data_IF_377437252781
#
_entry.id   IF_377437252781
#
_cell.length_a   1.000
_cell.length_b   1.000
_cell.length_c   1.000
_cell.angle_alpha   90.00
_cell.angle_beta   90.00
_cell.angle_gamma   90.00
#
_symmetry.space_group_name_H-M   'P 1'
#
loop_
_entity.id
_entity.type
_entity.pdbx_description
1 polymer ?
#
# COMPACT_ATOMS: atom_id res chain seq x y z
N UNK A 1 38.05 -29.16 19.24
CA UNK A 1 36.80 -29.07 18.28
C UNK A 1 35.76 -27.93 19.32
N UNK A 2 36.42 -26.98 19.45
CA UNK A 2 35.70 -25.64 20.26
C UNK A 2 35.49 -24.62 19.50
N UNK A 3 34.40 -24.01 18.27
CA UNK A 3 34.49 -23.25 17.98
C UNK A 3 32.70 -23.37 16.72
N UNK A 4 31.52 -23.95 17.68
CA UNK A 4 29.96 -23.84 17.07
C UNK A 4 29.14 -23.65 17.79
N UNK A 5 30.05 -22.70 19.34
CA UNK A 5 28.88 -21.97 20.40
C UNK A 5 29.42 -20.64 20.09
N UNK A 6 29.68 -19.99 19.05
CA UNK A 6 30.31 -18.38 19.06
C UNK A 6 29.49 -17.41 18.42
N UNK A 7 28.46 -17.83 17.46
CA UNK A 7 27.31 -17.37 16.55
C UNK A 7 25.88 -17.05 17.03
N UNK A 8 25.97 -16.92 18.25
CA UNK A 8 24.23 -17.28 18.96
C UNK A 8 23.92 -15.68 19.85
N UNK A 9 25.14 -14.85 19.68
CA UNK A 9 24.28 -13.39 20.44
C UNK A 9 24.76 -12.47 19.39
N UNK A 10 23.76 -12.85 18.48
CA UNK A 10 23.30 -11.13 18.10
C UNK A 10 22.01 -11.18 16.84
N UNK A 11 21.22 -12.12 17.44
CA UNK A 11 19.49 -12.55 16.76
C UNK A 11 18.34 -11.45 18.06
N UNK A 12 17.87 -10.71 17.08
CA UNK A 12 16.69 -9.68 17.56
C UNK A 12 15.79 -10.46 17.58
N UNK A 13 14.28 -11.52 18.99
CA UNK A 13 13.22 -11.71 18.01
C UNK A 13 12.47 -10.66 18.36
N UNK A 14 11.22 -10.71 17.45
CA UNK A 14 10.40 -9.28 17.55
C UNK A 14 9.05 -10.10 16.96
N UNK A 15 8.52 -10.13 18.17
CA UNK A 15 6.98 -10.75 17.76
C UNK A 15 5.96 -9.84 17.20
N UNK A 16 5.33 -9.87 16.20
CA UNK A 16 4.69 -9.11 15.42
C UNK A 16 3.42 -9.74 15.54
N UNK A 17 2.84 -8.92 15.88
CA UNK A 17 1.07 -9.50 15.48
C UNK A 17 0.45 -8.44 14.96
N UNK A 18 0.15 -8.97 13.67
CA UNK A 18 -0.39 -7.86 12.69
C UNK A 18 -2.10 -8.21 12.50
N UNK A 19 -2.79 -7.33 12.35
CA UNK A 19 -4.48 -7.11 12.55
C UNK A 19 -4.80 -7.02 11.13
N UNK A 20 -6.30 -7.16 10.65
CA UNK A 20 -6.57 -7.04 9.20
C UNK A 20 -6.63 -5.54 9.10
N UNK A 21 -6.77 -4.35 9.85
CA UNK A 21 -6.38 -3.06 9.34
C UNK A 21 -5.11 -3.18 9.28
N UNK A 22 -4.10 -3.49 9.43
CA UNK A 22 -2.74 -3.23 8.67
C UNK A 22 -2.22 -3.49 7.46
N UNK A 23 -2.95 -5.44 6.78
CA UNK A 23 -3.13 -5.55 5.40
C UNK A 23 -4.14 -4.63 4.99
N UNK A 24 -5.48 -3.98 5.41
CA UNK A 24 -5.61 -3.36 4.55
C UNK A 24 -5.10 -2.00 4.41
N UNK A 25 -4.36 -1.12 5.05
CA UNK A 25 -3.82 -0.48 4.86
C UNK A 25 -2.37 -0.43 4.14
N UNK A 26 -1.75 -1.84 4.15
CA UNK A 26 -0.80 -2.02 3.20
C UNK A 26 -1.45 -2.17 1.81
N UNK A 27 -2.69 -2.66 1.12
CA UNK A 27 -3.17 -2.88 0.20
C UNK A 27 -3.53 -1.68 -0.10
N UNK A 28 -4.28 -0.78 0.89
CA UNK A 28 -4.32 0.59 0.36
C UNK A 28 -3.47 1.33 -0.23
N UNK A 29 -2.50 1.36 0.63
CA UNK A 29 -1.21 2.09 -0.23
C UNK A 29 -0.91 1.28 -1.91
N UNK A 30 -0.89 0.11 -1.89
CA UNK A 30 -0.42 -0.27 -3.02
C UNK A 30 -1.39 0.32 -3.87
N UNK A 31 -2.54 -0.26 -3.97
CA UNK A 31 -3.27 0.19 -4.63
C UNK A 31 -3.81 1.52 -4.90
N UNK A 32 -3.54 2.79 -3.87
CA UNK A 32 -3.20 3.94 -4.45
C UNK A 32 -1.81 4.28 -5.52
N UNK A 33 -0.94 3.79 -5.11
CA UNK A 33 0.00 4.35 -5.89
C UNK A 33 -0.29 3.87 -7.24
N UNK A 34 -0.81 2.27 -7.56
CA UNK A 34 -0.73 1.97 -8.98
C UNK A 34 -1.74 2.63 -9.43
N UNK A 35 -3.25 2.65 -8.53
CA UNK A 35 -4.95 3.06 -9.74
C UNK A 35 -4.73 4.43 -9.75
N UNK A 36 -3.84 5.61 -9.20
CA UNK A 36 -4.20 7.27 -9.26
C UNK A 36 -4.59 7.06 -10.94
N UNK A 37 -4.34 6.19 -11.71
CA UNK A 37 -4.81 6.73 -13.27
C UNK A 37 -5.77 6.10 -13.37
N UNK A 38 -6.43 4.75 -13.04
CA UNK A 38 -7.76 4.36 -13.03
C UNK A 38 -8.59 4.77 -12.21
N UNK A 39 -8.81 5.56 -11.08
CA UNK A 39 -9.03 6.29 -10.70
C UNK A 39 -10.13 7.70 -11.56
N UNK A 40 -8.88 8.14 -11.36
CA UNK A 40 -9.16 9.44 -12.56
C UNK A 40 -9.69 8.97 -13.51
N UNK A 41 -9.40 7.96 -14.40
CA UNK A 41 -9.86 7.96 -15.85
C UNK A 41 -11.47 7.28 -15.40
N UNK A 42 -11.41 6.18 -14.70
CA UNK A 42 -12.92 6.25 -13.95
C UNK A 42 -13.80 7.01 -13.70
N UNK A 43 -13.33 8.37 -12.78
CA UNK A 43 -13.98 9.12 -12.14
C UNK A 43 -14.68 9.55 -13.90
N UNK A 44 -13.43 10.42 -14.53
CA UNK A 44 -13.76 10.92 -15.54
C UNK A 44 -14.88 10.22 -16.70
N UNK A 45 -15.42 9.00 -16.90
CA UNK A 45 -16.38 8.55 -17.37
C UNK A 45 -17.39 8.43 -16.85
N UNK A 46 -17.13 7.99 -15.44
CA UNK A 46 -18.07 8.87 -14.70
C UNK A 46 -19.54 9.91 -14.69
N UNK A 47 -18.38 11.08 -14.79
CA UNK A 47 -18.90 12.09 -15.16
C UNK A 47 -19.73 12.68 -16.23
N UNK A 48 -18.97 11.75 -17.34
CA UNK A 48 -19.13 11.56 -18.70
C UNK A 48 -20.60 11.32 -18.85
N UNK A 49 -20.97 9.79 -18.15
CA UNK A 49 -21.94 9.04 -18.11
C UNK A 49 -23.20 9.88 -17.61
N UNK A 50 -23.05 10.90 -16.25
CA UNK A 50 -24.25 11.23 -16.04
C UNK A 50 -23.93 12.45 -16.98
N UNK A 51 -23.49 12.98 -17.30
CA UNK A 51 -24.14 13.89 -18.60
C UNK A 51 -24.62 13.88 -19.47
N UNK A 52 -24.55 12.31 -19.96
CA UNK A 52 -25.21 11.20 -21.17
C UNK A 52 -26.64 11.34 -20.56
N UNK A 53 -26.43 10.87 -19.59
CA UNK A 53 -27.56 10.01 -18.86
C UNK A 53 -28.85 11.50 -18.38
N UNK A 54 -28.06 12.40 -18.05
CA UNK A 54 -29.15 13.78 -18.26
C UNK A 54 -29.96 14.46 -19.57
N UNK A 55 -28.77 14.30 -20.57
CA UNK A 55 -29.02 14.52 -22.05
C UNK A 55 -29.93 13.56 -22.65
N UNK A 56 -29.65 12.57 -22.97
CA UNK A 56 -29.85 11.70 -23.94
C UNK A 56 -31.47 10.59 -23.11
N UNK A 57 -31.51 10.67 -21.70
CA UNK A 57 -31.76 9.76 -21.05
C UNK A 57 -31.03 8.30 -20.81
N UNK A 58 -31.93 7.23 -19.98
CA UNK A 58 -31.41 6.05 -19.78
C UNK A 58 -30.97 5.15 -21.35
N UNK A 59 -29.67 4.57 -21.36
CA UNK A 59 -29.32 3.67 -22.15
C UNK A 59 -28.42 2.95 -21.98
N UNK A 60 -28.38 1.59 -23.05
CA UNK A 60 -27.31 0.36 -22.18
C UNK A 60 -26.05 1.01 -22.69
N UNK A 61 -25.77 1.78 -23.56
CA UNK A 61 -24.29 2.18 -23.62
C UNK A 61 -23.97 3.19 -22.15
N UNK A 62 -24.74 3.67 -21.08
CA UNK A 62 -23.62 3.92 -20.15
C UNK A 62 -23.32 3.09 -19.11
N UNK A 63 -23.36 1.91 -19.85
CA UNK A 63 -22.81 0.73 -18.62
C UNK A 63 -20.76 0.84 -19.15
N UNK A 64 -20.80 1.12 -20.33
CA UNK A 64 -19.24 1.05 -20.93
C UNK A 64 -18.59 2.93 -19.56
N UNK A 65 -19.61 3.63 -19.70
CA UNK A 65 -18.83 4.59 -18.58
C UNK A 65 -19.33 4.80 -17.09
N UNK A 66 -20.22 3.99 -16.61
CA UNK A 66 -20.02 3.65 -15.02
C UNK A 66 -19.16 2.33 -14.61
N UNK A 67 -19.25 1.06 -16.12
CA UNK A 67 -18.60 -0.26 -15.46
C UNK A 67 -17.26 -0.07 -15.28
N UNK A 68 -16.14 1.15 -15.19
CA UNK A 68 -14.94 0.78 -14.82
C UNK A 68 -14.85 1.37 -13.18
N UNK A 69 -15.53 2.25 -12.87
CA UNK A 69 -15.96 2.92 -11.49
C UNK A 69 -16.48 1.63 -10.53
N UNK A 70 -17.79 1.28 -10.99
CA UNK A 70 -17.82 0.33 -10.47
C UNK A 70 -17.10 -1.34 -10.45
N UNK A 71 -16.39 -1.62 -10.69
CA UNK A 71 -14.90 -2.48 -11.04
C UNK A 71 -14.03 -1.87 -10.04
N UNK A 72 -13.93 -0.84 -9.80
CA UNK A 72 -12.77 -0.11 -9.25
C UNK A 72 -13.51 -0.88 -7.78
N UNK A 73 -14.52 -0.13 -7.26
CA UNK A 73 -15.10 -0.10 -5.75
C UNK A 73 -14.95 -1.71 -5.46
N UNK A 74 -15.93 -2.60 -6.56
CA UNK A 74 -15.32 -4.04 -6.31
C UNK A 74 -14.26 -4.73 -5.78
N UNK A 75 -12.99 -3.94 -6.39
CA UNK A 75 -11.73 -4.51 -6.69
C UNK A 75 -11.72 -3.85 -4.69
N UNK A 76 -11.70 -3.15 -4.76
CA UNK A 76 -12.15 -2.17 -3.60
C UNK A 76 -12.46 -2.71 -2.29
N UNK A 77 -13.44 -3.49 -2.48
CA UNK A 77 -14.50 -4.04 -1.57
C UNK A 77 -13.71 -5.43 -1.08
N UNK A 78 -13.48 -6.20 -2.50
CA UNK A 78 -12.50 -7.72 -2.75
C UNK A 78 -11.22 -7.77 -1.89
N UNK A 79 -10.61 -6.60 -1.44
CA UNK A 79 -9.39 -6.19 -1.16
C UNK A 79 -9.62 -6.16 0.51
N UNK A 80 -10.94 -5.26 1.03
CA UNK A 80 -11.40 -5.78 2.49
C UNK A 80 -11.23 -6.76 2.76
N UNK A 81 -12.13 -7.66 1.77
CA UNK A 81 -12.45 -9.01 2.23
C UNK A 81 -11.21 -10.22 2.59
N UNK A 82 -10.51 -9.47 1.55
CA UNK A 82 -9.21 -10.68 1.66
C UNK A 82 -8.13 -10.38 2.46
N UNK A 83 -8.49 -8.63 2.78
CA UNK A 83 -7.46 -8.34 3.99
C UNK A 83 -7.62 -9.14 5.37
N UNK A 84 -9.17 -9.38 5.76
CA UNK A 84 -9.50 -10.25 6.78
C UNK A 84 -9.11 -11.50 6.60
N UNK A 85 -9.24 -12.19 5.83
CA UNK A 85 -8.51 -13.69 5.56
C UNK A 85 -7.04 -13.77 5.80
N UNK A 86 -5.99 -12.84 4.89
CA UNK A 86 -4.94 -12.78 5.19
C UNK A 86 -4.08 -12.64 6.82
N UNK A 87 -5.41 -11.71 7.85
CA UNK A 87 -5.31 -11.34 8.77
C UNK A 87 -5.27 -12.65 10.01
N UNK A 88 -6.64 -13.39 9.72
CA UNK A 88 -6.66 -15.04 9.73
C UNK A 88 -5.67 -16.02 9.91
N UNK A 89 -5.04 -15.80 8.69
CA UNK A 89 -4.22 -16.57 8.38
C UNK A 89 -2.67 -16.32 8.68
N UNK A 90 -2.13 -15.30 8.48
CA UNK A 90 -0.91 -14.39 9.04
C UNK A 90 -0.90 -13.50 10.24
N UNK A 91 -1.65 -13.49 10.69
CA UNK A 91 -1.66 -12.39 11.68
C UNK A 91 -0.61 -12.36 12.89
N UNK A 92 -0.27 -13.67 13.42
CA UNK A 92 0.59 -13.93 14.19
C UNK A 92 1.93 -14.64 13.53
N UNK A 93 3.51 -14.03 13.64
CA UNK A 93 4.35 -14.16 13.45
C UNK A 93 5.54 -13.81 14.79
N UNK A 94 6.80 -14.59 14.69
CA UNK A 94 7.88 -14.28 15.29
C UNK A 94 8.66 -14.04 14.59
N UNK A 95 9.63 -13.32 14.28
CA UNK A 95 10.51 -12.92 13.49
C UNK A 95 11.23 -13.17 14.33
N UNK A 96 12.83 -13.76 13.65
CA UNK A 96 13.97 -13.33 13.95
C UNK A 96 14.78 -13.13 13.45
N UNK A 97 15.42 -11.91 13.66
CA UNK A 97 16.47 -11.14 12.58
C UNK A 97 18.16 -10.79 13.30
N UNK A 98 18.53 -11.20 12.33
CA UNK A 98 20.06 -11.05 12.63
C UNK A 98 20.87 -10.41 11.25
N UNK A 99 22.26 -10.37 11.35
CA UNK A 99 23.24 -9.99 10.38
C UNK A 99 23.58 -10.46 9.31
N UNK A 100 22.68 -11.68 8.97
CA UNK A 100 22.68 -12.58 7.70
C UNK A 100 21.14 -12.81 7.49
N UNK A 101 20.15 -11.49 7.71
CA UNK A 101 18.81 -12.18 7.14
C UNK A 101 17.29 -11.90 8.28
N UNK A 102 16.43 -12.34 8.04
CA UNK A 102 15.50 -12.13 8.65
C UNK A 102 14.51 -13.40 8.52
N UNK A 103 14.42 -14.04 9.33
CA UNK A 103 13.35 -15.62 9.09
C UNK A 103 12.32 -15.41 9.99
N UNK A 104 11.20 -16.56 9.33
CA UNK A 104 9.82 -15.91 10.73
C UNK A 104 9.48 -17.48 10.79
N UNK A 105 8.57 -17.62 11.59
CA UNK A 105 7.76 -19.13 11.90
C UNK A 105 6.26 -18.16 12.31
N UNK A 106 5.09 -18.94 11.38
CA UNK A 106 3.95 -18.98 11.73
C UNK A 106 3.20 -20.51 11.93
N UNK A 107 2.32 -20.30 12.36
CA UNK A 107 1.29 -21.87 12.42
C UNK A 107 1.53 -22.37 11.39
N UNK A 108 0.95 -21.82 10.27
CA UNK A 108 0.99 -22.73 8.62
C UNK A 108 2.81 -22.31 7.94
N UNK A 109 3.77 -21.44 8.58
CA UNK A 109 4.44 -20.91 7.08
C UNK A 109 5.95 -20.52 7.90
N UNK A 110 6.66 -21.26 7.38
CA UNK A 110 8.28 -20.89 7.76
C UNK A 110 9.23 -20.57 6.45
N UNK A 111 9.19 -19.62 6.92
CA UNK A 111 10.34 -18.16 5.44
C UNK A 111 11.66 -17.57 6.30
N UNK A 112 12.59 -17.82 5.67
CA UNK A 112 14.17 -16.93 5.68
C UNK A 112 14.08 -16.36 4.54
N UNK A 113 14.79 -14.74 4.53
CA UNK A 113 14.97 -14.07 3.62
C UNK A 113 16.15 -13.52 4.31
N UNK A 114 17.18 -13.61 2.95
CA UNK A 114 18.64 -12.88 3.05
C UNK A 114 18.53 -11.15 2.93
N UNK A 115 18.91 -10.63 3.46
CA UNK A 115 19.03 -9.13 3.51
C UNK A 115 19.40 -8.24 1.56
N UNK A 116 19.97 -9.18 1.41
CA UNK A 116 20.29 -8.90 -0.15
C UNK A 116 18.95 -9.07 -0.98
N UNK A 117 17.84 -9.92 -0.67
CA UNK A 117 16.46 -9.66 -1.21
C UNK A 117 15.58 -9.13 -1.16
N UNK A 118 15.98 -7.79 -0.09
CA UNK A 118 14.82 -6.67 0.65
C UNK A 118 15.51 -5.53 -0.90
N UNK A 119 14.56 -5.23 -1.69
CA UNK A 119 14.47 -4.40 -2.31
C UNK A 119 14.22 -2.83 -2.57
N UNK A 120 13.16 -3.13 -1.28
CA UNK A 120 13.23 -1.27 -0.71
C UNK A 120 12.69 -1.25 1.14
N UNK A 121 12.92 -0.42 1.21
CA UNK A 121 12.42 -0.31 2.60
C UNK A 121 11.77 1.51 2.94
N UNK A 122 10.67 1.28 2.91
CA UNK A 122 9.91 2.08 3.41
C UNK A 122 9.06 2.06 4.77
N UNK A 123 9.58 3.34 5.07
CA UNK A 123 9.58 4.03 6.56
C UNK A 123 8.34 4.57 6.55
N UNK A 124 7.09 4.29 7.37
CA UNK A 124 5.46 5.31 7.43
C UNK A 124 5.33 5.72 8.71
N UNK A 125 4.47 6.61 9.47
CA UNK A 125 4.10 6.75 10.69
C UNK A 125 4.00 5.58 11.47
N UNK A 126 2.86 4.56 10.63
CA UNK A 126 2.70 3.46 11.38
C UNK A 126 2.85 1.98 11.04
N UNK A 127 3.90 2.16 10.37
CA UNK A 127 4.31 0.96 9.27
C UNK A 127 6.00 0.84 9.20
N UNK A 128 6.62 -0.14 9.02
CA UNK A 128 8.04 0.05 8.66
C UNK A 128 7.38 -1.65 7.49
N UNK A 129 7.87 -1.11 5.86
CA UNK A 129 7.50 -2.21 4.93
C UNK A 129 9.40 -2.68 4.50
N UNK A 130 9.46 -3.58 4.34
CA UNK A 130 10.67 -4.26 3.80
C UNK A 130 10.19 -5.39 3.06
N UNK A 131 9.79 -4.51 2.05
CA UNK A 131 9.89 -5.07 0.39
C UNK A 131 10.79 -6.53 -0.42
N UNK A 132 10.55 -7.30 -0.37
CA UNK A 132 11.43 -8.62 -0.97
C UNK A 132 11.18 -8.80 -2.67
N UNK A 133 9.67 -8.33 -3.16
CA UNK A 133 9.51 -7.87 -4.75
C UNK A 133 8.66 -6.45 -4.76
N UNK A 134 8.23 -5.78 -5.70
CA UNK A 134 7.42 -5.03 -5.64
C UNK A 134 6.29 -5.02 -5.84
N UNK A 135 5.57 -6.11 -5.42
CA UNK A 135 4.48 -6.14 -5.00
C UNK A 135 4.20 -7.30 -3.65
N UNK A 136 5.05 -7.39 -2.56
CA UNK A 136 5.25 -8.33 -1.68
C UNK A 136 6.25 -7.29 -0.73
N UNK A 137 5.55 -7.65 0.65
CA UNK A 137 6.62 -7.00 1.79
C UNK A 137 6.01 -7.57 3.05
N UNK A 138 6.79 -7.65 3.82
CA UNK A 138 7.25 -7.65 5.32
C UNK A 138 6.18 -6.58 6.13
N UNK A 139 5.29 -6.58 6.96
CA UNK A 139 4.86 -5.26 7.81
C UNK A 139 5.53 -5.52 9.00
N UNK A 140 6.13 -4.80 9.51
CA UNK A 140 6.03 -4.18 10.99
C UNK A 140 5.34 -2.80 11.22
N UNK A 141 4.25 -3.21 11.99
CA UNK A 141 3.78 -2.26 12.75
C UNK A 141 4.83 -0.95 13.72
N UNK A 142 4.56 -0.12 13.33
CA UNK A 142 5.59 0.60 14.15
C UNK A 142 5.45 0.92 15.65
N UNK A 143 3.85 0.03 16.24
CA UNK A 143 3.43 0.17 17.27
C UNK A 143 3.96 -0.64 18.37
N UNK A 144 4.77 -2.01 17.92
CA UNK A 144 5.15 -2.83 18.40
C UNK A 144 6.56 -2.76 19.10
N UNK A 145 7.06 -1.64 18.68
CA UNK A 145 8.75 -0.97 18.82
C UNK A 145 8.33 0.27 20.28
N UNK A 146 9.30 0.16 20.82
CA UNK A 146 10.00 1.46 21.31
C UNK A 146 10.74 2.70 21.15
N UNK A 147 10.16 3.65 20.97
CA UNK A 147 11.32 4.80 19.97
C UNK A 147 12.45 4.17 19.82
N UNK A 148 13.23 3.55 20.60
CA UNK A 148 15.24 3.18 20.78
C UNK A 148 14.93 1.97 20.52
N UNK A 149 14.23 0.60 20.43
CA UNK A 149 13.80 -0.58 19.69
C UNK A 149 13.81 0.01 18.41
N UNK A 150 12.74 0.98 17.63
CA UNK A 150 12.63 1.61 16.48
C UNK A 150 13.72 1.95 15.85
N UNK A 151 14.68 2.22 16.69
CA UNK A 151 15.73 3.59 15.86
C UNK A 151 17.12 2.32 15.63
N UNK A 152 17.00 1.51 16.51
CA UNK A 152 17.89 -0.02 16.73
C UNK A 152 17.91 -0.79 15.16
N UNK A 153 16.39 -1.04 15.44
CA UNK A 153 16.28 -1.90 14.24
C UNK A 153 16.06 -0.85 12.60
N UNK A 154 15.98 0.09 12.43
CA UNK A 154 16.19 1.40 11.28
C UNK A 154 17.62 0.85 11.31
N UNK A 155 18.51 1.18 12.06
CA UNK A 155 20.15 1.66 12.10
C UNK A 155 20.44 0.23 11.62
N UNK A 156 20.14 -0.89 12.19
CA UNK A 156 20.67 -2.31 11.43
C UNK A 156 19.99 -2.82 10.12
N UNK A 157 19.17 -2.35 9.86
CA UNK A 157 18.08 -2.25 8.22
C UNK A 157 19.20 -1.54 7.69
N UNK A 158 19.58 0.09 8.20
CA UNK A 158 20.26 0.78 7.00
C UNK A 158 21.85 0.28 7.05
N UNK A 159 22.34 -0.22 8.36
CA UNK A 159 23.50 -0.68 7.72
C UNK A 159 23.88 -1.83 6.67
N UNK A 160 22.89 -2.97 6.67
CA UNK A 160 23.02 -3.71 5.76
C UNK A 160 22.57 -3.62 4.43
N UNK A 161 21.85 -2.46 4.11
CA UNK A 161 21.18 -2.00 3.00
C UNK A 161 21.55 -0.84 2.57
N UNK A 162 22.50 -0.58 2.52
CA UNK A 162 23.01 1.29 2.75
C UNK A 162 22.51 1.27 0.77
N UNK A 163 21.87 2.20 0.42
CA UNK A 163 21.40 2.92 -0.49
C UNK A 163 19.79 2.28 -1.48
N UNK A 164 19.17 1.10 -0.46
CA UNK A 164 18.06 0.79 -0.57
C UNK A 164 16.69 1.50 0.03
N UNK A 165 17.01 2.52 1.23
CA UNK A 165 16.18 2.94 2.36
C UNK A 165 15.66 4.29 1.45
N UNK A 166 14.67 4.28 1.31
CA UNK A 166 13.68 5.52 1.12
C UNK A 166 12.63 5.99 2.25
N UNK A 167 12.91 7.03 3.01
CA UNK A 167 11.98 7.58 3.73
C UNK A 167 10.95 8.06 3.09
N UNK A 168 9.91 8.16 2.99
CA UNK A 168 8.57 8.52 2.68
C UNK A 168 8.09 9.81 3.59
N UNK A 169 8.49 10.68 3.24
CA UNK A 169 7.21 12.07 4.00
C UNK A 169 5.96 11.96 3.15
N UNK A 170 4.66 11.54 4.08
CA UNK A 170 3.60 11.26 2.93
C UNK A 170 2.97 12.74 2.68
N UNK A 171 3.90 13.65 1.68
CA UNK A 171 3.03 14.78 0.98
C UNK A 171 2.75 14.13 -0.61
N UNK A 172 1.56 14.01 -0.39
CA UNK A 172 0.79 13.77 -1.98
C UNK A 172 1.05 15.15 -2.87
N UNK A 173 1.18 14.55 -3.83
CA UNK A 173 2.00 15.79 -4.89
C UNK A 173 0.88 17.11 -5.30
N UNK A 174 0.72 17.99 -4.87
CA UNK A 174 0.13 19.22 -4.91
C UNK A 174 0.01 19.34 -6.38
N UNK A 175 0.38 18.82 -7.28
CA UNK A 175 0.32 19.20 -8.77
C UNK A 175 -0.94 18.44 -9.25
N UNK A 176 -1.30 17.24 -8.65
CA UNK A 176 -2.29 16.77 -8.85
C UNK A 176 -3.81 17.13 -8.72
N UNK A 177 -4.11 17.89 -7.44
CA UNK A 177 -5.05 19.06 -7.00
C UNK A 177 -5.01 20.03 -7.85
N UNK A 178 -4.10 20.39 -8.32
CA UNK A 178 -4.22 21.73 -9.53
C UNK A 178 -4.50 21.57 -10.89
N UNK A 179 -3.79 20.35 -11.03
CA UNK A 179 -4.93 19.30 -12.37
C UNK A 179 -6.45 19.49 -12.20
N UNK A 180 -6.73 18.46 -11.14
CA UNK A 180 -8.02 18.53 -10.53
C UNK A 180 -8.47 19.64 -10.49
N UNK A 181 -8.78 20.95 -9.66
CA UNK A 181 -8.90 22.01 -9.82
C UNK A 181 -9.45 22.69 -11.01
N UNK A 182 -8.09 22.82 -12.05
CA UNK A 182 -8.50 23.11 -13.30
C UNK A 182 -9.05 22.69 -14.24
N UNK A 183 -9.27 21.11 -14.19
CA UNK A 183 -10.14 20.38 -15.03
C UNK A 183 -11.55 20.63 -14.54
N UNK A 184 -11.87 20.64 -12.70
CA UNK A 184 -13.45 21.00 -12.64
C UNK A 184 -13.66 22.30 -13.11
N UNK A 185 -13.09 23.12 -13.03
CA UNK A 185 -13.32 24.38 -13.80
C UNK A 185 -13.87 24.65 -15.19
N UNK A 186 -12.71 23.90 -16.05
CA UNK A 186 -13.39 23.78 -17.62
C UNK A 186 -14.69 22.57 -17.63
N UNK A 187 -14.83 21.63 -16.46
CA UNK A 187 -16.51 21.18 -16.74
C UNK A 187 -17.62 21.95 -16.24
N UNK A 188 -17.00 22.57 -15.41
CA UNK A 188 -18.12 23.80 -14.58
C UNK A 188 -18.19 25.13 -16.45
N UNK A 189 -17.51 25.35 -16.22
CA UNK A 189 -17.15 26.32 -17.52
C UNK A 189 -18.01 26.17 -18.90
N UNK A 190 -17.79 24.54 -18.96
CA UNK A 190 -18.64 24.24 -20.06
C UNK A 190 -20.20 23.56 -20.18
N UNK A 191 -20.35 22.96 -18.85
CA UNK A 191 -21.67 22.94 -18.54
C UNK A 191 -22.27 24.58 -18.72
N UNK A 192 -22.05 25.41 -17.97
CA UNK A 192 -22.42 26.47 -17.74
C UNK A 192 -22.48 27.42 -19.17
N UNK A 193 -21.73 27.31 -20.08
CA UNK A 193 -21.75 27.59 -21.82
C UNK A 193 -22.79 26.82 -22.45
N UNK A 194 -23.13 25.74 -21.85
CA UNK A 194 -24.38 24.77 -22.88
C UNK A 194 -25.84 25.10 -22.35
N UNK A 195 -25.71 26.09 -21.09
CA UNK A 195 -27.05 26.43 -20.39
C UNK A 195 -27.49 28.08 -20.75
N UNK A 196 -25.77 28.68 -21.43
CA UNK A 196 -25.86 30.01 -21.74
C UNK A 196 -26.58 30.49 -23.07
N UNK A 197 -25.69 28.96 -23.93
CA UNK A 197 -26.33 28.97 -25.30
C UNK A 197 -27.54 28.51 -26.15
N UNK A 198 -28.41 28.34 -25.42
CA UNK A 198 -29.92 28.49 -25.87
C UNK A 198 -30.54 29.69 -25.18
#
# INVERSE_FOLDING_TARGET
>A
MENILNEELDSTIIRVELESKDFFWFTLHYLWKKMQQLILMGGLLFFLGIIILITQGPSIGLIIFFGPFFSFIFILLSTVYSGKQNAEKHGKRTYTINKNGLSFVSDEIQASYKWSTIVEVLKTKRYVYLFITPNSALIFPTRIFCEEQLTEFMGLITSVNKGKVKRKKSTQPKWQLVIFILFAFLVVVGVISFFSGK
#
